data_IF_968915549011
#
_entry.id   IF_968915549011
#
_cell.length_a   1.000
_cell.length_b   1.000
_cell.length_c   1.000
_cell.angle_alpha   90.00
_cell.angle_beta   90.00
_cell.angle_gamma   90.00
#
_symmetry.space_group_name_H-M   'P 1'
#
loop_
_entity.id
_entity.type
_entity.pdbx_description
1 polymer ?
#
# COMPACT_ATOMS: atom_id res chain seq x y z
N UNK A 1 88.88 31.50 -19.09
CA UNK A 1 89.53 30.95 -19.61
C UNK A 1 89.09 29.15 -19.28
N UNK A 2 89.40 29.11 -20.71
CA UNK A 2 88.72 28.98 -22.27
C UNK A 2 88.27 28.11 -22.52
N UNK A 3 86.89 28.03 -23.15
CA UNK A 3 86.41 27.81 -24.87
C UNK A 3 87.34 26.24 -25.47
N UNK A 4 86.44 25.63 -25.17
CA UNK A 4 85.95 24.71 -26.89
C UNK A 4 85.18 23.97 -27.16
N UNK A 5 84.26 24.27 -28.48
CA UNK A 5 83.59 23.47 -29.34
C UNK A 5 84.45 23.15 -30.67
N UNK A 6 84.16 22.34 -31.16
CA UNK A 6 82.69 21.92 -31.52
C UNK A 6 83.15 19.94 -32.02
N UNK A 7 81.85 19.18 -32.30
CA UNK A 7 81.64 18.08 -33.04
C UNK A 7 80.72 17.68 -33.66
N UNK A 8 80.50 18.30 -35.01
CA UNK A 8 79.25 17.24 -35.78
C UNK A 8 79.17 16.09 -35.76
N UNK A 9 78.74 15.47 -36.16
CA UNK A 9 78.33 13.95 -36.54
C UNK A 9 76.99 13.60 -37.31
N UNK A 10 76.62 13.91 -38.43
CA UNK A 10 75.60 13.58 -39.27
C UNK A 10 74.96 11.56 -39.26
N UNK A 11 74.42 10.91 -38.96
CA UNK A 11 73.83 10.00 -39.53
C UNK A 11 72.13 9.89 -39.77
N UNK A 12 71.90 9.50 -40.52
CA UNK A 12 71.04 8.88 -41.33
C UNK A 12 69.52 8.32 -40.80
N UNK A 13 68.92 8.92 -41.61
CA UNK A 13 67.21 8.10 -41.39
C UNK A 13 67.10 6.47 -41.11
N UNK A 14 66.28 6.56 -40.49
CA UNK A 14 65.23 5.21 -40.48
C UNK A 14 64.03 5.31 -39.80
N UNK A 15 63.30 5.23 -41.24
CA UNK A 15 61.46 5.78 -40.88
C UNK A 15 61.22 4.51 -40.31
N UNK A 16 60.46 4.01 -39.17
CA UNK A 16 59.42 3.15 -38.13
C UNK A 16 58.25 3.90 -38.43
N UNK A 17 57.23 3.68 -39.16
CA UNK A 17 56.00 4.24 -39.32
C UNK A 17 55.22 3.28 -38.37
N UNK A 18 54.74 3.85 -36.74
CA UNK A 18 54.25 3.23 -36.02
C UNK A 18 52.61 3.60 -36.35
N UNK A 19 52.32 2.60 -36.77
CA UNK A 19 50.53 2.26 -37.15
C UNK A 19 49.76 2.31 -35.74
N UNK A 20 49.45 3.63 -34.84
CA UNK A 20 48.87 3.70 -33.83
C UNK A 20 47.21 2.89 -34.54
N UNK A 21 47.35 1.72 -33.93
CA UNK A 21 45.69 1.69 -33.79
C UNK A 21 45.45 2.02 -32.66
N UNK A 22 44.25 2.83 -32.40
CA UNK A 22 43.49 3.38 -32.04
C UNK A 22 42.37 2.30 -32.03
N UNK A 23 42.14 1.84 -31.16
CA UNK A 23 41.72 0.87 -30.53
C UNK A 23 40.49 1.83 -30.26
N UNK A 24 38.73 1.94 -30.78
CA UNK A 24 38.13 3.00 -30.23
C UNK A 24 37.05 1.65 -29.35
N UNK A 25 37.48 1.52 -28.20
CA UNK A 25 36.77 0.77 -27.25
C UNK A 25 35.65 1.77 -27.11
N UNK A 26 34.61 1.48 -27.60
CA UNK A 26 32.89 1.74 -27.20
C UNK A 26 32.54 1.32 -25.82
N UNK A 27 32.88 1.86 -24.76
CA UNK A 27 32.34 1.55 -23.55
C UNK A 27 31.01 1.68 -23.83
N UNK A 28 30.45 0.39 -23.48
CA UNK A 28 29.14 0.16 -23.45
C UNK A 28 28.10 1.37 -22.33
N UNK A 29 27.55 2.09 -23.30
CA UNK A 29 26.56 2.68 -22.47
C UNK A 29 25.69 1.94 -21.52
N UNK A 30 26.18 2.63 -20.36
CA UNK A 30 25.18 2.52 -19.19
C UNK A 30 23.87 2.37 -19.75
N UNK A 31 23.14 1.35 -19.50
CA UNK A 31 21.71 1.90 -19.50
C UNK A 31 21.10 2.47 -18.26
N UNK A 32 20.47 3.95 -18.66
CA UNK A 32 20.30 4.85 -17.61
C UNK A 32 19.40 4.03 -17.32
N UNK A 33 19.06 3.82 -15.84
CA UNK A 33 18.21 3.18 -14.59
C UNK A 33 17.24 3.98 -14.83
N UNK A 34 16.61 3.79 -15.67
CA UNK A 34 15.16 4.23 -15.80
C UNK A 34 13.99 4.42 -14.62
N UNK A 35 14.32 3.61 -13.81
CA UNK A 35 13.73 3.30 -11.92
C UNK A 35 12.71 2.96 -12.08
N UNK A 36 12.55 1.91 -13.76
CA UNK A 36 11.53 1.36 -13.32
C UNK A 36 11.64 0.17 -12.81
N UNK A 37 10.17 -0.72 -12.38
CA UNK A 37 10.49 -1.74 -11.49
C UNK A 37 9.66 -2.75 -12.85
N UNK A 38 10.44 -3.67 -13.36
CA UNK A 38 10.38 -4.56 -13.75
C UNK A 38 9.17 -5.58 -13.60
N UNK A 39 8.19 -6.33 -14.74
CA UNK A 39 7.29 -6.83 -14.04
C UNK A 39 6.08 -6.38 -12.83
N UNK A 40 6.25 -5.22 -12.69
CA UNK A 40 5.13 -4.39 -11.46
C UNK A 40 3.61 -5.13 -11.37
N UNK A 41 3.05 -5.95 -12.05
CA UNK A 41 1.88 -6.73 -11.80
C UNK A 41 2.27 -7.82 -10.65
N UNK A 42 3.49 -8.77 -11.10
CA UNK A 42 4.04 -9.60 -10.03
C UNK A 42 3.90 -9.29 -9.13
N UNK A 43 4.00 -8.40 -7.91
CA UNK A 43 3.98 -7.82 -6.85
C UNK A 43 2.60 -7.68 -6.62
N UNK A 44 1.60 -8.13 -7.20
CA UNK A 44 0.20 -8.06 -6.44
C UNK A 44 -0.85 -9.53 -6.81
N UNK A 45 -0.02 -10.83 -6.35
CA UNK A 45 -0.98 -12.10 -6.89
C UNK A 45 -2.29 -11.94 -6.17
N UNK A 46 -3.29 -12.10 -7.00
CA UNK A 46 -4.50 -12.20 -6.94
C UNK A 46 -5.25 -13.82 -7.15
N UNK A 47 -5.08 -14.13 -7.28
CA UNK A 47 -5.35 -16.13 -7.40
C UNK A 47 -6.37 -16.50 -6.09
N UNK A 48 -7.69 -16.61 -6.77
CA UNK A 48 -8.10 -17.77 -5.77
C UNK A 48 -7.75 -18.56 -5.13
N UNK A 49 -7.52 -18.31 -3.68
CA UNK A 49 -6.79 -19.80 -2.86
C UNK A 49 -5.33 -19.03 -2.02
N UNK A 50 -5.06 -18.13 -2.80
CA UNK A 50 -3.75 -17.32 -2.14
C UNK A 50 -4.21 -16.86 -0.73
N UNK A 51 -2.82 -17.10 0.44
CA UNK A 51 -3.47 -17.39 1.52
C UNK A 51 -2.01 -16.59 2.46
N UNK A 52 -1.83 -15.28 2.96
CA UNK A 52 -1.25 -14.99 3.75
C UNK A 52 -1.18 -14.70 5.28
N UNK A 53 -0.91 -15.03 6.14
CA UNK A 53 -0.76 -14.78 7.47
C UNK A 53 0.12 -13.93 8.36
N UNK A 54 -0.51 -12.92 9.05
CA UNK A 54 0.56 -11.88 9.56
C UNK A 54 0.02 -11.60 11.35
N UNK A 55 1.43 -11.35 11.99
CA UNK A 55 1.45 -10.68 13.21
C UNK A 55 1.38 -9.34 13.07
N UNK A 56 0.30 -9.27 13.70
CA UNK A 56 0.41 -7.50 14.22
C UNK A 56 0.09 -6.70 15.28
N UNK A 57 0.66 -5.50 15.25
CA UNK A 57 0.81 -4.28 16.45
C UNK A 57 -0.10 -3.40 16.39
N UNK A 58 -1.04 -3.03 17.05
CA UNK A 58 -1.23 -1.53 17.11
C UNK A 58 -1.40 -1.21 18.22
N UNK A 59 -1.02 0.09 18.24
CA UNK A 59 -0.82 0.98 19.75
C UNK A 59 -1.86 2.52 19.48
N UNK A 60 -2.76 2.82 20.04
CA UNK A 60 -3.83 3.23 20.16
C UNK A 60 -3.87 4.29 21.53
N UNK A 61 -4.68 4.93 21.40
CA UNK A 61 -5.10 6.10 22.19
C UNK A 61 -4.71 7.87 22.14
N UNK A 62 -5.52 8.44 23.35
CA UNK A 62 -4.89 9.87 23.02
C UNK A 62 -3.27 9.54 23.46
N UNK A 63 -2.51 10.75 23.14
CA UNK A 63 -1.23 10.60 23.55
C UNK A 63 -0.69 10.79 24.92
N UNK A 64 -1.90 10.70 25.57
CA UNK A 64 -1.71 10.68 27.36
C UNK A 64 -1.77 9.09 27.62
N UNK A 65 -2.23 8.13 27.07
CA UNK A 65 -2.56 6.84 27.71
C UNK A 65 -2.55 5.98 26.59
N UNK A 66 -1.37 5.69 26.02
CA UNK A 66 -1.47 4.94 24.69
C UNK A 66 -1.61 3.36 25.41
N UNK A 67 -1.99 2.98 24.87
CA UNK A 67 -2.24 1.02 24.60
C UNK A 67 -1.45 0.75 23.79
N UNK A 68 -0.61 -0.81 23.68
CA UNK A 68 -0.42 -1.66 22.65
C UNK A 68 -0.80 -2.87 22.57
N UNK A 69 -1.54 -3.28 21.76
CA UNK A 69 -2.11 -4.96 21.40
C UNK A 69 -1.48 -5.54 20.69
N UNK A 70 -1.50 -6.81 20.83
CA UNK A 70 -0.64 -7.57 19.78
C UNK A 70 -2.29 -8.59 18.76
N UNK A 71 -2.04 -8.61 17.47
CA UNK A 71 -3.15 -9.47 17.08
C UNK A 71 -2.41 -10.36 15.58
N UNK A 72 -3.06 -11.36 15.34
CA UNK A 72 -3.18 -12.29 13.96
C UNK A 72 -4.22 -11.84 13.22
N UNK A 73 -3.48 -11.55 12.02
CA UNK A 73 -4.28 -11.77 11.11
C UNK A 73 -4.21 -12.42 9.60
N UNK A 74 -5.08 -13.21 8.82
CA UNK A 74 -4.97 -14.02 7.79
C UNK A 74 -5.98 -13.37 6.81
N UNK A 75 -5.10 -13.10 5.67
CA UNK A 75 -5.84 -12.43 4.50
C UNK A 75 -5.55 -13.73 3.11
N UNK A 76 -6.50 -13.73 2.65
CA UNK A 76 -7.15 -14.48 1.50
C UNK A 76 -7.79 -14.51 0.45
N UNK A 77 -7.38 -14.62 -0.82
CA UNK A 77 -8.39 -14.58 -1.87
C UNK A 77 -9.53 -15.51 -2.36
N UNK A 78 -10.25 -14.84 -1.79
CA UNK A 78 -11.73 -15.90 -1.78
C UNK A 78 -12.59 -16.15 -2.98
N UNK A 79 -12.45 -14.87 -3.53
CA UNK A 79 -13.39 -14.98 -5.14
C UNK A 79 -13.40 -13.52 -5.73
N UNK A 80 -14.97 -13.50 -6.70
CA UNK A 80 -14.80 -12.22 -7.24
C UNK A 80 -16.28 -12.11 -6.77
N UNK A 81 -16.21 -10.57 -6.74
CA UNK A 81 -17.36 -9.84 -6.72
C UNK A 81 -17.80 -8.72 -7.96
N UNK A 82 -18.76 -8.74 -8.33
CA UNK A 82 -19.42 -7.18 -9.09
C UNK A 82 -19.89 -6.41 -8.21
N UNK A 83 -18.97 -4.77 -8.48
CA UNK A 83 -19.55 -3.61 -7.91
C UNK A 83 -19.18 -2.81 -9.14
N UNK A 84 -20.56 -1.89 -9.03
CA UNK A 84 -20.66 -1.08 -10.38
C UNK A 84 -20.55 -1.37 -11.74
N UNK A 85 -20.84 -2.83 -12.05
CA UNK A 85 -20.49 -3.05 -13.14
C UNK A 85 -19.16 -3.52 -13.39
N UNK A 86 -18.30 -3.75 -12.16
CA UNK A 86 -17.05 -3.95 -12.82
C UNK A 86 -16.44 -5.59 -11.71
N UNK A 87 -16.03 -6.48 -12.53
CA UNK A 87 -15.22 -7.31 -11.54
C UNK A 87 -14.27 -7.05 -10.81
N UNK A 88 -14.18 -7.50 -9.34
CA UNK A 88 -13.24 -7.46 -8.81
C UNK A 88 -12.60 -8.55 -8.10
N UNK A 89 -11.48 -8.89 -7.03
CA UNK A 89 -10.98 -9.78 -6.41
C UNK A 89 -11.47 -9.32 -5.04
N UNK A 90 -11.90 -10.22 -4.59
CA UNK A 90 -12.17 -10.61 -2.98
C UNK A 90 -11.19 -11.20 -2.01
N UNK A 91 -10.71 -9.82 -1.45
CA UNK A 91 -9.35 -10.35 -0.28
C UNK A 91 -10.50 -10.80 0.62
N UNK A 92 -10.55 -11.70 1.70
CA UNK A 92 -10.64 -11.72 2.75
C UNK A 92 -9.76 -11.63 3.90
N UNK A 93 -9.59 -10.82 5.44
CA UNK A 93 -9.13 -10.57 6.18
C UNK A 93 -9.83 -11.35 7.55
N UNK A 94 -8.77 -11.58 8.72
CA UNK A 94 -9.63 -11.83 9.39
C UNK A 94 -9.47 -11.07 11.03
N UNK A 95 -8.72 -10.17 10.71
CA UNK A 95 -8.45 -9.15 12.27
C UNK A 95 -7.83 -7.88 11.68
N UNK A 96 -7.53 -7.47 10.40
CA UNK A 96 -6.32 -6.88 9.97
C UNK A 96 -6.40 -5.22 11.05
N UNK A 97 -5.46 -4.71 11.33
CA UNK A 97 -5.11 -3.90 12.68
C UNK A 97 -5.82 -4.17 13.60
N UNK A 98 -6.68 -5.41 13.77
CA UNK A 98 -7.20 -5.46 14.85
C UNK A 98 -8.80 -4.78 14.87
N UNK A 99 -9.24 -4.38 14.06
CA UNK A 99 -10.18 -4.17 13.67
C UNK A 99 -12.02 -4.95 13.38
N UNK A 100 -11.17 -6.81 13.81
CA UNK A 100 -12.42 -7.64 13.32
C UNK A 100 -12.42 -8.00 11.76
N UNK A 101 -12.63 -9.04 11.34
CA UNK A 101 -12.76 -9.35 9.76
C UNK A 101 -13.71 -8.57 9.18
N UNK A 102 -13.10 -8.54 7.73
CA UNK A 102 -13.90 -7.70 6.63
C UNK A 102 -13.19 -7.87 5.20
N UNK A 103 -14.16 -8.11 4.11
CA UNK A 103 -13.82 -8.08 2.96
C UNK A 103 -13.10 -6.86 2.22
N UNK A 104 -12.24 -6.62 1.15
CA UNK A 104 -11.51 -5.32 0.54
C UNK A 104 -11.77 -5.62 -1.25
N UNK A 105 -12.43 -5.25 -1.52
CA UNK A 105 -12.47 -4.92 -3.15
C UNK A 105 -11.41 -4.64 -3.91
N UNK A 106 -10.22 -5.49 -4.81
CA UNK A 106 -9.59 -4.61 -5.77
C UNK A 106 -10.17 -5.20 -7.50
N UNK A 107 -9.41 -4.22 -7.99
CA UNK A 107 -9.59 -4.46 -9.73
C UNK A 107 -7.70 -4.36 -10.25
N UNK A 108 -7.51 -5.72 -10.21
CA UNK A 108 -6.08 -5.20 -11.24
C UNK A 108 -6.06 -5.52 -12.62
N UNK A 109 -5.61 -4.51 -13.59
CA UNK A 109 -5.65 -4.26 -14.52
C UNK A 109 -4.50 -4.31 -15.26
N UNK A 110 -3.97 -3.65 -16.50
CA UNK A 110 -2.80 -3.49 -17.03
C UNK A 110 -2.28 -1.75 -16.73
N UNK A 111 -3.14 -1.09 -16.40
CA UNK A 111 -2.51 0.12 -15.84
C UNK A 111 -2.21 0.37 -14.26
N UNK A 112 -2.92 -0.59 -13.52
CA UNK A 112 -2.81 -0.80 -11.69
C UNK A 112 -3.50 -1.69 -11.22
N UNK A 113 -3.92 -1.10 -10.08
CA UNK A 113 -4.65 -1.49 -8.92
C UNK A 113 -5.31 -0.22 -8.66
N UNK A 114 -7.10 -0.92 -8.63
CA UNK A 114 -8.19 0.41 -8.32
C UNK A 114 -8.44 -0.41 -6.96
N UNK A 115 -8.81 0.01 -5.58
CA UNK A 115 -9.32 -0.17 -4.48
C UNK A 115 -11.09 0.37 -4.70
N UNK A 116 -12.03 -0.69 -4.46
CA UNK A 116 -13.60 -0.36 -4.83
C UNK A 116 -14.26 -0.11 -3.37
N UNK A 117 -13.28 -0.35 -2.24
CA UNK A 117 -13.90 -0.36 -0.80
C UNK A 117 -14.07 -1.66 -0.07
N UNK A 118 -14.80 -1.19 0.95
CA UNK A 118 -14.66 -2.97 2.06
C UNK A 118 -15.61 -3.46 2.18
N UNK A 119 -16.13 -4.12 2.50
CA UNK A 119 -17.56 -4.63 3.66
C UNK A 119 -17.20 -5.30 5.23
N UNK A 120 -17.31 -4.27 6.24
CA UNK A 120 -18.77 -3.29 6.23
C UNK A 120 -17.39 -1.90 6.09
N UNK A 121 -16.97 -1.26 4.77
CA UNK A 121 -15.98 -0.02 4.61
C UNK A 121 -17.55 1.56 5.74
N UNK A 122 -16.89 1.82 5.89
CA UNK A 122 -17.05 3.32 6.86
C UNK A 122 -17.92 4.22 6.09
N UNK A 123 -18.69 4.68 6.34
CA UNK A 123 -19.50 6.12 5.76
C UNK A 123 -18.31 6.73 5.21
N UNK A 124 -17.02 7.25 5.86
CA UNK A 124 -16.39 8.45 5.33
C UNK A 124 -15.33 7.49 3.79
N UNK A 125 -15.31 6.22 3.95
CA UNK A 125 -14.36 5.30 2.45
C UNK A 125 -15.57 5.22 1.75
N UNK A 126 -16.80 5.09 2.06
CA UNK A 126 -17.93 4.79 1.15
C UNK A 126 -17.44 5.79 -0.16
N UNK A 127 -17.46 7.40 0.39
CA UNK A 127 -17.33 8.40 -0.29
C UNK A 127 -16.15 8.78 -1.13
N UNK A 128 -15.08 8.26 -0.86
CA UNK A 128 -13.51 8.19 -1.26
C UNK A 128 -13.23 6.89 -2.60
N UNK A 129 -14.18 5.93 -2.46
CA UNK A 129 -13.93 4.85 -3.82
C UNK A 129 -14.60 5.23 -4.91
N UNK A 130 -14.04 4.55 -5.77
CA UNK A 130 -12.75 3.72 -6.29
C UNK A 130 -11.72 4.73 -6.29
N UNK A 131 -10.62 4.27 -6.19
CA UNK A 131 -9.67 4.69 -6.56
C UNK A 131 -7.72 3.86 -6.30
N UNK A 132 -7.22 4.66 -7.57
CA UNK A 132 -6.17 3.91 -7.16
C UNK A 132 -4.74 3.77 -6.52
N UNK A 133 -4.39 2.58 -6.24
CA UNK A 133 -3.53 2.15 -5.75
C UNK A 133 -2.21 2.48 -5.36
N UNK A 134 -2.09 1.58 -6.57
CA UNK A 134 -0.81 1.25 -7.48
C UNK A 134 -0.95 1.70 -8.51
N UNK A 135 0.27 1.79 -9.44
CA UNK A 135 -0.15 2.55 -10.89
C UNK A 135 1.15 1.67 -11.71
N UNK A 136 0.63 0.97 -12.74
CA UNK A 136 1.45 0.18 -13.60
C UNK A 136 2.36 1.15 -15.07
N UNK A 137 3.17 1.26 -15.29
CA UNK A 137 4.47 0.03 -14.69
C UNK A 137 5.03 1.16 -13.36
N UNK A 138 5.25 0.36 -11.87
CA UNK A 138 5.64 1.22 -10.89
C UNK A 138 6.84 1.78 -11.20
N UNK A 139 7.44 2.80 -11.36
CA UNK A 139 8.45 3.82 -11.30
C UNK A 139 8.72 4.29 -9.90
N UNK A 140 10.40 4.34 -9.78
CA UNK A 140 10.77 4.73 -8.02
C UNK A 140 10.92 5.95 -8.28
N UNK A 141 10.32 6.62 -7.33
CA UNK A 141 10.07 8.51 -6.78
C UNK A 141 9.42 8.94 -7.64
N UNK A 142 8.07 7.90 -8.29
CA UNK A 142 7.04 8.45 -8.74
C UNK A 142 5.95 8.66 -7.81
N UNK A 143 5.36 9.97 -7.76
CA UNK A 143 3.90 10.17 -7.53
C UNK A 143 2.61 9.99 -8.47
N UNK A 144 1.49 10.31 -7.83
CA UNK A 144 0.35 10.32 -8.16
C UNK A 144 -1.15 10.08 -7.20
N UNK A 145 -1.58 11.26 -7.93
CA UNK A 145 -2.79 11.17 -7.00
C UNK A 145 -3.78 10.82 -7.05
N UNK A 146 -4.46 10.38 -6.02
CA UNK A 146 -5.38 9.12 -5.60
C UNK A 146 -6.95 9.54 -5.69
N UNK A 147 -6.68 10.80 -4.64
CA UNK A 147 -8.55 11.27 -4.52
C UNK A 147 -7.86 12.82 -4.48
N UNK A 148 -8.91 13.55 -4.59
CA UNK A 148 -9.38 14.92 -4.07
C UNK A 148 -10.76 15.37 -3.81
N UNK A 149 -11.20 15.26 -2.95
CA UNK A 149 -12.63 15.17 -2.21
C UNK A 149 -13.20 16.13 -1.20
N UNK A 150 -14.18 17.08 -1.63
CA UNK A 150 -14.64 17.82 -0.75
C UNK A 150 -16.15 17.67 0.09
N UNK A 151 -16.10 18.48 1.31
CA UNK A 151 -17.30 18.22 1.59
C UNK A 151 -18.00 16.95 2.00
N UNK A 152 -17.21 15.80 2.41
CA UNK A 152 -17.39 14.70 2.39
C UNK A 152 -18.14 14.76 4.32
N UNK A 153 -19.01 13.63 4.31
CA UNK A 153 -19.42 12.82 5.65
C UNK A 153 -18.20 12.61 6.66
N UNK A 154 -18.08 13.04 7.49
CA UNK A 154 -16.58 12.42 8.18
C UNK A 154 -17.06 10.69 9.00
N UNK A 155 -18.62 11.36 9.26
CA UNK A 155 -19.01 10.08 9.78
C UNK A 155 -19.50 10.23 11.59
N UNK A 156 -18.34 11.65 12.26
CA UNK A 156 -17.98 10.89 13.69
C UNK A 156 -18.51 12.61 14.30
N UNK A 157 -19.11 13.19 15.14
CA UNK A 157 -19.56 14.27 16.04
C UNK A 157 -17.70 14.12 16.20
N UNK A 158 -16.92 14.80 16.59
CA UNK A 158 -15.55 15.27 17.39
C UNK A 158 -15.80 16.30 18.12
N UNK A 159 -16.84 17.04 17.90
CA UNK A 159 -17.18 18.08 18.72
C UNK A 159 -18.42 18.10 19.80
N UNK A 160 -18.92 16.60 19.83
CA UNK A 160 -20.00 16.51 20.79
C UNK A 160 -21.22 17.49 20.98
N UNK A 161 -21.82 17.65 19.53
CA UNK A 161 -22.86 18.80 19.39
C UNK A 161 -24.05 18.07 19.03
N UNK A 162 -24.22 16.25 18.82
CA UNK A 162 -24.83 15.37 17.91
C UNK A 162 -24.78 15.62 16.34
N UNK A 163 -23.72 16.41 15.35
CA UNK A 163 -23.82 16.85 14.29
C UNK A 163 -22.33 16.23 13.95
N UNK A 164 -23.06 15.19 12.86
CA UNK A 164 -21.42 14.75 12.18
C UNK A 164 -20.61 15.49 11.24
N UNK A 165 -19.13 15.98 11.70
CA UNK A 165 -18.63 16.46 10.90
C UNK A 165 -18.50 16.30 9.44
N UNK A 166 -17.89 17.51 8.62
CA UNK A 166 -17.72 17.33 7.24
C UNK A 166 -16.19 17.73 6.99
N UNK A 167 -15.38 16.60 6.21
CA UNK A 167 -14.30 16.99 5.84
C UNK A 167 -13.49 17.03 4.32
N UNK A 168 -12.84 18.11 4.15
CA UNK A 168 -11.98 17.74 2.83
C UNK A 168 -10.67 16.75 2.79
N UNK A 169 -11.00 15.79 1.87
CA UNK A 169 -9.92 14.85 1.82
C UNK A 169 -9.08 14.40 0.62
N UNK A 170 -7.73 15.02 0.68
CA UNK A 170 -6.66 14.79 -0.60
C UNK A 170 -5.87 13.36 -0.21
N UNK A 171 -5.57 12.63 -1.06
CA UNK A 171 -4.89 11.54 -1.12
C UNK A 171 -3.58 11.26 -2.19
N UNK A 172 -2.32 10.64 -1.59
CA UNK A 172 -1.46 10.49 -3.27
C UNK A 172 -0.89 9.11 -2.99
N UNK A 173 0.11 8.57 -3.73
CA UNK A 173 0.90 7.28 -3.79
C UNK A 173 1.53 7.90 -4.04
N UNK A 174 2.91 7.21 -3.54
CA UNK A 174 4.58 7.38 -4.30
C UNK A 174 5.00 6.22 -3.87
N UNK A 175 5.45 5.79 -5.42
CA UNK A 175 6.70 4.28 -5.02
C UNK A 175 7.84 4.83 -4.45
N UNK A 176 8.48 4.46 -3.26
CA UNK A 176 9.44 5.13 -2.52
C UNK A 176 10.86 4.70 -3.22
N UNK A 177 10.90 3.28 -3.76
CA UNK A 177 12.19 2.15 -3.85
C UNK A 177 11.70 0.70 -3.79
N UNK A 178 13.22 0.54 -3.95
CA UNK A 178 13.24 -0.97 -3.68
C UNK A 178 14.11 -1.20 -2.33
N UNK A 179 13.88 -1.79 -1.29
CA UNK A 179 14.93 -2.09 0.10
C UNK A 179 14.85 -3.55 0.44
N UNK A 180 15.40 -4.24 1.07
CA UNK A 180 15.90 -5.45 1.87
C UNK A 180 14.73 -5.17 3.36
N UNK A 181 14.03 -5.67 3.51
CA UNK A 181 12.96 -5.73 4.57
C UNK A 181 13.39 -7.58 5.14
N UNK A 182 13.59 -7.31 6.45
CA UNK A 182 13.13 -8.93 7.48
C UNK A 182 11.56 -9.05 7.90
N UNK A 183 10.41 -9.76 7.96
CA UNK A 183 9.99 -10.06 8.60
C UNK A 183 10.13 -11.83 9.04
N UNK A 184 8.95 -12.36 10.34
CA UNK A 184 9.19 -13.43 10.19
C UNK A 184 9.07 -14.78 9.42
N UNK A 185 8.44 -14.39 8.15
CA UNK A 185 8.58 -15.09 6.89
C UNK A 185 10.07 -15.78 6.11
N UNK A 186 10.95 -14.34 6.82
CA UNK A 186 11.89 -14.23 5.84
C UNK A 186 12.83 -13.10 5.81
N UNK A 187 13.86 -13.34 5.11
CA UNK A 187 14.37 -11.67 4.55
C UNK A 187 14.39 -11.42 3.03
N UNK A 188 13.40 -10.32 2.60
CA UNK A 188 12.91 -10.15 1.00
C UNK A 188 14.59 -9.13 0.31
N UNK A 189 14.82 -9.16 -0.25
CA UNK A 189 15.90 -8.05 -0.51
C UNK A 189 15.47 -7.05 -1.68
N UNK A 190 14.85 -7.38 -2.04
CA UNK A 190 14.14 -6.24 -3.34
C UNK A 190 12.21 -6.01 -3.08
N UNK A 191 11.95 -5.78 -1.83
CA UNK A 191 10.82 -5.17 -1.45
C UNK A 191 10.25 -4.40 -2.10
N UNK A 192 9.19 -3.79 -2.90
CA UNK A 192 8.62 -2.81 -3.56
C UNK A 192 8.44 -1.79 -1.69
N UNK A 193 8.89 -0.83 -2.24
CA UNK A 193 7.92 0.31 -1.12
C UNK A 193 7.23 1.39 -1.11
N UNK A 194 5.72 1.38 -1.23
CA UNK A 194 4.70 2.25 -1.56
C UNK A 194 4.39 2.72 -0.36
N UNK A 195 4.40 4.41 -0.43
CA UNK A 195 3.68 5.35 0.56
C UNK A 195 2.39 5.85 0.05
N UNK A 196 1.31 5.53 0.64
CA UNK A 196 0.10 6.36 0.46
C UNK A 196 -0.01 7.32 1.65
N UNK A 197 -0.51 8.70 1.47
CA UNK A 197 -0.17 9.92 2.30
C UNK A 197 -2.06 10.33 2.24
N UNK A 198 -2.79 10.33 3.44
CA UNK A 198 -3.80 11.34 3.35
C UNK A 198 -3.61 12.36 4.28
N UNK A 199 -4.27 13.69 3.91
CA UNK A 199 -4.38 14.38 4.51
C UNK A 199 -5.86 15.13 4.63
N UNK A 200 -6.50 15.47 5.87
CA UNK A 200 -7.89 15.50 6.13
C UNK A 200 -7.87 17.20 6.95
N UNK A 201 -8.82 18.27 6.21
CA UNK A 201 -9.19 19.08 6.89
C UNK A 201 -10.52 19.19 7.29
N UNK A 202 -10.90 18.59 8.89
CA UNK A 202 -12.12 18.37 9.63
C UNK A 202 -12.69 19.88 9.93
N UNK A 203 -13.95 19.91 9.46
CA UNK A 203 -14.74 21.33 10.35
C UNK A 203 -15.94 20.64 10.67
N UNK A 204 -15.41 21.22 12.37
CA UNK A 204 -15.72 21.22 13.62
C UNK A 204 -17.57 21.94 13.19
N UNK A 205 -18.83 21.33 13.09
CA UNK A 205 -19.79 22.33 13.09
C UNK A 205 -20.51 22.77 13.98
N UNK A 206 -19.99 22.96 14.88
CA UNK A 206 -20.08 23.97 16.29
C UNK A 206 -19.46 25.10 16.59
N UNK A 207 -18.11 25.16 16.76
CA UNK A 207 -16.64 25.69 16.97
C UNK A 207 -16.50 26.51 15.69
N UNK A 208 -17.02 26.62 14.14
CA UNK A 208 -16.14 27.13 13.31
C UNK A 208 -14.73 26.93 13.44
N UNK A 209 -14.17 26.13 13.89
CA UNK A 209 -12.87 25.42 14.20
C UNK A 209 -12.43 24.40 12.87
N UNK A 210 -11.43 24.19 12.07
CA UNK A 210 -10.86 23.20 11.59
C UNK A 210 -10.19 22.33 12.36
N UNK A 211 -10.01 21.10 11.98
CA UNK A 211 -9.06 20.11 12.56
C UNK A 211 -8.22 19.32 11.67
N UNK A 212 -6.84 19.06 11.76
CA UNK A 212 -6.60 18.39 10.93
C UNK A 212 -6.25 16.91 10.84
N UNK A 213 -6.67 16.18 10.22
CA UNK A 213 -6.32 14.43 10.43
C UNK A 213 -5.18 14.27 8.94
N UNK A 214 -4.06 13.60 9.62
CA UNK A 214 -2.78 12.69 8.44
C UNK A 214 -3.09 11.23 8.82
N UNK A 215 -2.92 10.22 7.28
CA UNK A 215 -3.06 9.31 7.50
C UNK A 215 -1.73 8.25 6.53
N UNK A 216 -0.91 8.10 6.62
CA UNK A 216 0.28 7.31 5.87
C UNK A 216 0.43 5.94 6.25
N UNK A 217 -0.03 5.42 4.77
CA UNK A 217 -0.17 4.06 4.92
C UNK A 217 1.43 3.61 4.22
N UNK A 218 2.07 2.57 4.45
CA UNK A 218 3.39 2.25 3.60
C UNK A 218 3.21 0.31 4.47
N UNK A 219 3.40 0.56 2.53
CA UNK A 219 3.12 -1.58 2.18
C UNK A 219 4.66 -1.69 1.46
N UNK A 220 4.96 -2.90 1.91
CA UNK A 220 6.18 -3.79 1.24
C UNK A 220 5.84 -4.99 0.49
N UNK A 221 5.65 -4.58 -0.83
CA UNK A 221 5.48 -5.75 -1.76
C UNK A 221 6.38 -6.32 -2.52
N UNK A 222 6.76 -7.79 -2.26
CA UNK A 222 7.44 -8.53 -2.91
C UNK A 222 6.84 -9.39 -4.39
N UNK A 223 7.99 -9.69 -5.19
CA UNK A 223 7.48 -10.26 -6.55
C UNK A 223 6.70 -11.54 -6.85
N UNK A 224 5.84 -11.98 -6.55
CA UNK A 224 5.44 -13.64 -6.69
C UNK A 224 4.91 -13.65 -5.27
N UNK A 225 4.97 -12.61 -4.24
CA UNK A 225 4.30 -12.79 -2.44
C UNK A 225 3.37 -12.20 -2.49
N UNK A 226 3.67 -10.70 -2.80
CA UNK A 226 2.47 -9.52 -2.69
C UNK A 226 2.86 -9.34 -1.49
N UNK A 227 1.91 -8.94 -0.57
CA UNK A 227 2.46 -7.95 0.99
C UNK A 227 3.23 -8.64 2.17
N UNK A 228 4.47 -8.12 1.83
CA UNK A 228 5.48 -8.52 3.31
C UNK A 228 5.23 -7.92 4.53
N UNK A 229 5.05 -6.63 4.34
CA UNK A 229 5.07 -5.85 5.39
C UNK A 229 3.82 -4.67 5.33
N UNK A 230 3.26 -4.12 6.37
CA UNK A 230 2.19 -3.03 6.33
C UNK A 230 2.39 -2.25 7.52
N UNK A 231 2.85 -0.74 7.47
CA UNK A 231 2.53 -0.06 8.12
C UNK A 231 1.41 1.33 8.30
N UNK A 232 0.94 1.46 9.22
CA UNK A 232 -0.11 3.05 9.10
C UNK A 232 0.28 3.71 10.44
N UNK A 233 0.06 5.09 9.85
CA UNK A 233 -0.31 5.81 11.43
C UNK A 233 -1.30 6.81 10.56
N UNK A 234 -2.13 7.56 11.52
CA UNK A 234 -3.31 7.86 11.86
C UNK A 234 -2.80 9.27 12.67
N UNK A 235 -2.86 10.48 12.51
CA UNK A 235 -2.76 11.56 13.36
C UNK A 235 -4.55 12.09 13.31
N UNK A 236 -4.90 12.42 14.64
CA UNK A 236 -5.79 13.97 14.46
C UNK A 236 -5.50 14.43 15.52
N UNK A 237 -5.05 16.02 15.00
CA UNK A 237 -4.70 16.94 15.36
C UNK A 237 -5.53 17.46 17.35
N UNK A 238 -4.75 17.66 18.15
CA UNK A 238 -5.50 17.48 19.49
C UNK A 238 -6.46 18.73 18.88
N UNK A 239 -8.18 18.46 19.60
CA UNK A 239 -9.26 18.85 20.03
C UNK A 239 -9.26 19.79 21.12
N UNK A 240 -8.36 19.36 22.18
CA UNK A 240 -8.44 20.23 23.69
C UNK A 240 -7.52 18.73 24.29
N UNK A 241 -6.27 19.44 23.62
CA UNK A 241 -4.56 18.75 24.27
C UNK A 241 -4.85 17.20 24.55
N UNK A 242 -5.70 16.48 23.70
CA UNK A 242 -6.07 14.83 23.15
C UNK A 242 -6.09 14.83 21.76
N UNK A 243 -4.65 14.89 21.30
CA UNK A 243 -4.76 14.32 20.09
C UNK A 243 -5.05 12.90 20.02
N UNK A 244 -5.49 12.25 18.94
CA UNK A 244 -5.45 10.73 18.48
C UNK A 244 -4.15 9.81 17.69
N UNK A 245 -3.84 9.24 18.07
CA UNK A 245 -2.39 8.34 17.71
C UNK A 245 -3.47 6.88 17.20
N UNK A 246 -2.79 6.81 16.11
CA UNK A 246 -3.13 5.06 15.82
C UNK A 246 -1.45 4.68 14.99
N UNK A 247 -1.17 3.85 15.74
CA UNK A 247 -0.28 2.94 14.57
C UNK A 247 -0.38 1.52 14.86
N UNK A 248 -0.41 1.19 13.59
CA UNK A 248 -0.42 -0.14 13.03
C UNK A 248 0.86 -0.81 11.95
N UNK A 249 1.31 -1.93 12.58
CA UNK A 249 2.17 -2.76 11.73
C UNK A 249 1.61 -4.21 11.84
N UNK A 250 1.52 -4.92 10.88
CA UNK A 250 1.70 -5.93 10.18
C UNK A 250 2.94 -6.42 9.77
N UNK A 251 3.62 -7.61 10.18
CA UNK A 251 4.62 -8.34 9.28
C UNK A 251 4.27 -10.26 9.08
N UNK A 252 4.17 -10.44 7.83
CA UNK A 252 4.61 -11.53 7.43
C UNK A 252 4.54 -12.99 7.73
N UNK A 253 3.99 -13.52 8.52
CA UNK A 253 4.66 -15.15 9.10
C UNK A 253 4.78 -16.16 8.11
N UNK A 254 3.63 -15.85 7.12
CA UNK A 254 4.00 -17.44 6.47
C UNK A 254 2.31 -17.01 4.96
N UNK A 255 2.56 -17.43 3.89
CA UNK A 255 2.01 -17.70 2.86
C UNK A 255 2.20 -18.87 2.32
N UNK A 256 0.99 -18.78 1.81
CA UNK A 256 0.59 -20.09 0.28
C UNK A 256 0.26 -19.53 -1.18
N UNK A 257 1.26 -19.43 -2.14
CA UNK A 257 0.75 -18.55 -3.45
C UNK A 257 0.33 -20.09 -4.55
N UNK A 258 -0.85 -19.62 -4.94
CA UNK A 258 -1.74 -20.62 -6.17
C UNK A 258 -0.27 -20.17 -7.05
N UNK A 259 -0.33 -21.18 -8.08
CA UNK A 259 0.36 -21.03 -9.11
C UNK A 259 -0.48 -20.78 -10.34
N UNK A 260 -0.28 -19.55 -11.19
CA UNK A 260 -1.37 -19.10 -12.13
C UNK A 260 -1.78 -20.41 -12.58
N UNK A 261 -3.18 -20.12 -12.98
CA UNK A 261 -4.08 -21.26 -13.68
C UNK A 261 -3.26 -21.20 -15.38
N UNK A 262 -2.43 -22.10 -15.77
CA UNK A 262 -2.13 -22.29 -16.84
C UNK A 262 -3.41 -22.25 -18.09
N UNK A 263 -3.23 -21.39 -18.69
CA UNK A 263 -4.58 -21.01 -19.90
C UNK A 263 -4.49 -22.00 -20.40
N UNK A 264 -5.21 -22.37 -20.63
CA UNK A 264 -5.38 -24.12 -21.27
C UNK A 264 -6.32 -23.63 -22.50
N UNK A 265 -5.28 -23.65 -23.71
CA UNK A 265 -5.50 -23.51 -24.92
C UNK A 265 -7.05 -23.45 -25.14
N UNK A 266 -7.42 -22.59 -25.82
CA UNK A 266 -9.05 -22.86 -26.16
C UNK A 266 -9.28 -23.57 -27.17
N UNK A 267 -9.62 -25.20 -26.39
CA UNK A 267 -10.53 -25.96 -27.63
C UNK A 267 -12.10 -25.70 -27.26
N UNK A 268 -12.34 -24.67 -28.55
CA UNK A 268 -14.05 -24.94 -28.57
C UNK A 268 -14.47 -26.19 -28.30
N UNK A 269 -15.10 -26.44 -27.71
CA UNK A 269 -16.02 -27.42 -27.18
C UNK A 269 -17.50 -27.03 -26.44
N UNK A 270 -18.61 -26.43 -27.75
CA UNK A 270 -19.93 -26.51 -26.99
C UNK A 270 -20.39 -27.76 -25.89
N UNK A 271 -20.97 -27.30 -25.03
CA UNK A 271 -22.16 -28.05 -24.69
C UNK A 271 -22.99 -27.66 -23.55
N UNK A 272 -23.91 -27.70 -23.40
CA UNK A 272 -24.91 -26.89 -22.19
C UNK A 272 -24.96 -27.47 -21.27
N UNK A 273 -25.18 -26.98 -19.96
CA UNK A 273 -26.44 -27.99 -19.05
C UNK A 273 -25.99 -27.39 -17.78
N UNK A 274 -26.93 -26.79 -16.89
CA UNK A 274 -27.33 -26.67 -15.74
C UNK A 274 -26.87 -26.39 -14.36
N UNK A 275 -28.01 -25.10 -13.95
CA UNK A 275 -28.37 -24.51 -12.79
C UNK A 275 -27.54 -25.65 -11.79
N UNK A 276 -27.36 -24.75 -10.42
CA UNK A 276 -27.39 -25.62 -9.58
C UNK A 276 -27.38 -24.13 -8.30
N UNK A 277 -28.61 -23.21 -7.88
CA UNK A 277 -28.71 -22.20 -6.87
C UNK A 277 -28.24 -22.90 -5.00
N UNK A 278 -27.25 -22.42 -4.62
CA UNK A 278 -27.11 -22.30 -3.54
C UNK A 278 -26.40 -20.93 -2.73
N UNK A 279 -27.44 -20.49 -2.21
CA UNK A 279 -27.62 -19.34 -1.39
C UNK A 279 -27.29 -20.49 0.23
N UNK A 280 -25.87 -19.48 0.97
CA UNK A 280 -26.02 -19.53 2.08
C UNK A 280 -24.86 -18.29 2.56
N UNK A 281 -25.48 -17.37 3.06
CA UNK A 281 -25.26 -16.41 4.07
C UNK A 281 -24.10 -17.04 4.96
N UNK A 282 -22.85 -15.72 5.07
CA UNK A 282 -22.00 -15.90 5.62
C UNK A 282 -21.30 -14.52 6.11
N UNK A 283 -21.56 -13.81 6.54
CA UNK A 283 -20.50 -12.47 7.04
C UNK A 283 -19.52 -12.10 6.84
N UNK A 284 -18.27 -12.31 6.37
CA UNK A 284 -17.19 -12.00 7.22
C UNK A 284 -16.39 -10.86 6.17
N UNK A 285 -15.47 -10.69 7.24
CA UNK A 285 -14.97 -8.77 7.01
C UNK A 285 -13.58 -8.41 6.68
N UNK A 286 -12.27 -7.95 6.29
CA UNK A 286 -11.42 -7.64 5.87
C UNK A 286 -10.15 -6.46 5.22
N UNK A 287 -9.14 -6.08 5.76
CA UNK A 287 -8.05 -4.70 5.30
C UNK A 287 -7.11 -5.28 4.58
N UNK A 288 -6.99 -4.16 3.06
CA UNK A 288 -5.93 -3.44 2.82
C UNK A 288 -5.95 -2.63 1.89
N UNK A 289 -6.18 -1.29 2.72
CA UNK A 289 -5.59 -0.10 2.53
C UNK A 289 -7.18 0.91 2.54
N UNK A 290 -8.30 1.10 3.86
CA UNK A 290 -9.10 1.55 3.50
C UNK A 290 -8.77 2.57 5.11
N UNK A 291 -9.06 3.91 4.74
CA UNK A 291 -8.83 4.86 5.85
C UNK A 291 -9.50 4.47 7.23
N UNK A 292 -9.14 3.70 8.06
CA UNK A 292 -10.28 3.39 9.25
C UNK A 292 -10.24 4.75 10.20
N UNK A 293 -10.48 5.64 10.12
CA UNK A 293 -11.00 6.54 11.05
C UNK A 293 -12.02 5.79 12.17
N UNK A 294 -12.20 4.93 13.00
CA UNK A 294 -13.22 4.38 13.78
C UNK A 294 -12.80 5.12 14.97
N UNK A 295 -14.06 6.13 15.29
CA UNK A 295 -14.18 6.69 16.60
C UNK A 295 -15.24 5.89 17.57
N UNK A 296 -14.23 4.73 18.58
CA UNK A 296 -14.98 4.26 19.33
C UNK A 296 -15.97 5.19 19.89
N UNK A 297 -17.10 5.20 20.02
CA UNK A 297 -17.98 6.15 20.75
C UNK A 297 -18.07 4.95 21.83
N UNK A 298 -16.98 4.96 23.25
CA UNK A 298 -17.20 4.34 24.38
C UNK A 298 -18.62 4.43 24.81
N UNK A 299 -18.81 3.11 24.77
CA UNK A 299 -20.14 2.78 25.58
C UNK A 299 -19.59 2.62 27.51
N UNK A 300 -19.87 4.17 27.61
CA UNK A 300 -19.90 4.02 29.42
C UNK A 300 -20.07 3.41 30.07
N UNK A 301 -18.91 2.70 30.44
CA UNK A 301 -18.80 1.78 31.96
C UNK A 301 -19.48 3.11 33.09
N UNK A 302 -20.54 3.52 32.92
CA UNK A 302 -21.57 4.29 33.71
C UNK A 302 -22.67 3.93 34.23
N UNK A 303 -22.96 2.13 34.22
CA UNK A 303 -24.04 2.11 34.85
C UNK A 303 -23.69 0.64 35.85
N UNK A 304 -23.05 0.46 36.52
CA UNK A 304 -23.44 -0.72 37.23
C UNK A 304 -22.37 -0.11 38.35
N UNK A 305 -23.16 1.11 39.25
CA UNK A 305 -22.62 1.38 41.00
C UNK A 305 -24.05 2.42 41.22
N UNK A 306 -25.26 1.27 41.23
CA UNK A 306 -25.93 1.93 42.32
C UNK A 306 -27.73 1.21 42.39
N UNK A 307 -26.95 -0.08 42.95
CA UNK A 307 -27.99 -1.32 43.65
C UNK A 307 -27.32 -1.71 44.70
N UNK A 308 -26.90 -0.98 45.78
CA UNK A 308 -26.81 -1.72 47.10
C UNK A 308 -26.53 -0.67 48.36
N UNK A 309 -27.61 -0.75 48.61
CA UNK A 309 -27.95 0.26 49.85
C UNK A 309 -29.53 0.38 50.18
#
# INVERSE_FOLDING_TARGET
MPLKTPGYRMALLLGTALLLFWSTWSAPLAAEDTGIIAQSSDYFPDQIGNEWHYRGQVTEGPLQTIEHKFFSNVSSVTGTKAIKGMTVSVFHDTNPGNHGPMDSFYRRDSVGIVYYGSDPGTPFEKQLVPYQIVRFPMKVSSSFPQFNRKELDFGTDLDRDSIDEKADAQGDATVLGQESVTVPAGTFKDAVKVEARMHMQIRLSSAKRTVQGTDVMTAWFVKGVGLVKYAERQELSPLDDRGVVTDIMEELESYEIKPPKASLGRRESSTEGLLADNTRDHELRQVLFAPGFRSDSGESMASKRLAAD
#
